data_IF_554490332638
#
_entry.id   IF_554490332638
#
_cell.length_a   1.000
_cell.length_b   1.000
_cell.length_c   1.000
_cell.angle_alpha   90.00
_cell.angle_beta   90.00
_cell.angle_gamma   90.00
#
_symmetry.space_group_name_H-M   'P 1'
#
loop_
_entity.id
_entity.type
_entity.pdbx_description
1 polymer ?
#
# COMPACT_ATOMS: atom_id res chain seq x y z
N UNK A 1 -57.22 49.81 -17.89
CA UNK A 1 -57.78 49.79 -17.12
C UNK A 1 -57.67 48.72 -16.24
N UNK A 2 -57.26 48.78 -14.63
CA UNK A 2 -58.16 49.35 -13.97
C UNK A 2 -59.22 48.43 -13.36
N UNK A 3 -59.52 47.88 -12.66
CA UNK A 3 -59.00 47.49 -10.79
C UNK A 3 -59.07 45.99 -10.32
N UNK A 4 -59.29 45.62 -9.23
CA UNK A 4 -58.09 45.88 -8.22
C UNK A 4 -58.27 45.13 -7.03
N UNK A 5 -57.42 44.64 -6.42
CA UNK A 5 -57.32 44.06 -4.64
C UNK A 5 -58.03 43.33 -4.48
N UNK A 6 -57.05 41.83 -3.72
CA UNK A 6 -57.37 41.33 -2.38
C UNK A 6 -56.09 41.91 -1.36
N UNK A 7 -56.71 42.12 -0.16
CA UNK A 7 -55.52 42.26 0.88
C UNK A 7 -54.82 41.06 1.50
N UNK A 8 -54.28 41.34 1.65
CA UNK A 8 -53.30 40.56 2.98
C UNK A 8 -54.01 40.57 4.21
N UNK A 9 -54.06 39.38 5.01
CA UNK A 9 -54.04 39.42 6.57
C UNK A 9 -54.04 38.31 7.09
N UNK A 10 -52.78 38.60 7.81
CA UNK A 10 -52.16 37.29 8.89
C UNK A 10 -52.51 37.04 10.21
N UNK A 11 -52.68 35.75 10.31
CA UNK A 11 -52.66 35.32 11.81
C UNK A 11 -52.40 33.88 12.12
N UNK A 12 -51.08 34.44 13.19
CA UNK A 12 -50.37 33.46 14.17
C UNK A 12 -50.45 32.27 13.39
N UNK A 13 -48.78 31.51 13.64
CA UNK A 13 -48.99 30.09 14.48
C UNK A 13 -47.93 30.80 15.11
N UNK A 14 -47.77 30.45 16.74
CA UNK A 14 -46.99 30.53 17.88
C UNK A 14 -46.78 29.23 18.50
N UNK A 15 -45.13 29.22 18.31
CA UNK A 15 -45.16 28.06 19.58
C UNK A 15 -45.39 27.81 20.42
N UNK A 16 -45.15 26.03 20.99
CA UNK A 16 -44.93 25.52 21.81
C UNK A 16 -43.81 24.31 21.93
N UNK A 17 -42.79 25.20 22.08
CA UNK A 17 -41.50 23.91 23.09
C UNK A 17 -42.24 23.20 23.66
N UNK A 18 -42.40 21.77 24.05
CA UNK A 18 -42.35 20.69 25.02
C UNK A 18 -41.59 19.58 24.97
N UNK A 19 -40.48 19.69 26.22
CA UNK A 19 -39.31 18.97 26.01
C UNK A 19 -39.72 17.96 26.02
N UNK A 20 -39.33 16.43 25.91
CA UNK A 20 -38.94 15.55 26.12
C UNK A 20 -37.33 15.02 25.92
N UNK A 21 -36.91 14.91 27.29
CA UNK A 21 -35.55 14.95 27.54
C UNK A 21 -35.20 12.99 27.53
N UNK A 22 -34.95 12.18 26.01
CA UNK A 22 -35.03 11.20 25.96
C UNK A 22 -33.60 11.29 25.88
N UNK A 23 -32.39 10.69 26.67
CA UNK A 23 -31.10 10.78 26.39
C UNK A 23 -30.87 9.49 25.83
N UNK A 24 -30.79 9.83 24.47
CA UNK A 24 -30.34 9.04 22.92
C UNK A 24 -28.96 9.01 23.55
N UNK A 25 -28.31 7.62 23.72
CA UNK A 25 -27.01 7.11 24.45
C UNK A 25 -26.48 7.19 22.01
N UNK A 26 -25.46 8.13 22.08
CA UNK A 26 -25.49 8.25 21.04
C UNK A 26 -25.09 7.28 20.43
N UNK A 27 -25.47 5.90 19.89
CA UNK A 27 -24.63 5.08 19.55
C UNK A 27 -23.66 5.26 18.40
N UNK A 28 -22.84 4.54 18.56
CA UNK A 28 -21.09 4.94 17.39
C UNK A 28 -21.51 3.44 16.30
N UNK A 29 -22.62 3.53 15.47
CA UNK A 29 -23.11 3.31 14.06
C UNK A 29 -22.36 3.73 13.24
N UNK A 30 -21.00 3.60 12.93
CA UNK A 30 -20.69 3.57 12.15
C UNK A 30 -21.39 3.84 10.72
N UNK A 31 -21.03 4.80 9.78
CA UNK A 31 -21.02 4.83 8.17
C UNK A 31 -20.71 3.79 7.34
N UNK A 32 -21.05 2.43 7.77
CA UNK A 32 -20.55 1.10 7.11
C UNK A 32 -20.20 1.38 5.57
N UNK A 33 -19.51 0.94 5.17
CA UNK A 33 -19.16 0.09 4.01
C UNK A 33 -20.08 -1.10 3.24
N UNK A 34 -21.46 -0.56 4.01
CA UNK A 34 -22.49 -1.65 3.49
C UNK A 34 -22.45 -2.62 2.46
N UNK A 35 -21.32 -3.34 1.96
CA UNK A 35 -21.38 -4.00 1.67
C UNK A 35 -21.52 -5.39 1.98
N UNK A 36 -22.13 -6.37 1.94
CA UNK A 36 -22.38 -7.43 2.88
C UNK A 36 -21.19 -8.63 2.15
N UNK A 37 -20.31 -8.22 1.06
CA UNK A 37 -19.70 -9.44 0.90
C UNK A 37 -18.27 -9.33 0.99
N UNK A 38 -17.66 -9.60 1.55
CA UNK A 38 -16.29 -9.27 2.10
C UNK A 38 -15.84 -10.77 2.47
N UNK A 39 -15.18 -11.21 2.46
CA UNK A 39 -14.25 -12.81 2.62
C UNK A 39 -14.05 -12.33 4.67
N UNK A 40 -14.25 -12.94 5.42
CA UNK A 40 -13.36 -13.56 6.87
C UNK A 40 -12.30 -14.03 6.69
N UNK A 41 -11.32 -13.79 6.54
CA UNK A 41 -10.23 -14.89 6.69
C UNK A 41 -10.04 -15.14 8.26
N UNK A 42 -9.89 -16.43 8.54
CA UNK A 42 -8.85 -16.41 9.91
C UNK A 42 -7.84 -16.51 9.61
N UNK A 43 -6.57 -15.94 10.47
CA UNK A 43 -4.96 -16.38 10.24
C UNK A 43 -4.53 -16.20 11.58
N UNK A 44 -4.34 -18.17 11.56
CA UNK A 44 -3.40 -18.03 12.90
C UNK A 44 -1.52 -17.67 12.52
N UNK A 45 -0.86 -17.08 12.41
CA UNK A 45 0.30 -17.19 12.21
C UNK A 45 1.35 -18.22 12.38
N UNK A 46 0.93 -18.27 13.55
CA UNK A 46 1.85 -19.58 14.22
C UNK A 46 1.66 -21.16 13.35
N UNK A 47 0.38 -21.22 12.86
CA UNK A 47 -0.25 -22.27 12.40
C UNK A 47 -0.26 -22.36 10.98
N UNK A 48 0.16 -21.39 10.10
CA UNK A 48 0.31 -22.06 8.22
C UNK A 48 0.85 -22.89 8.12
N UNK A 49 0.24 -24.07 6.64
CA UNK A 49 1.21 -24.93 6.36
C UNK A 49 2.08 -24.25 5.31
N UNK A 50 3.40 -24.76 5.56
CA UNK A 50 4.66 -25.19 4.80
C UNK A 50 3.56 -25.45 3.26
N UNK A 51 4.02 -25.02 1.72
CA UNK A 51 3.38 -25.63 0.81
C UNK A 51 4.16 -25.56 -0.88
N UNK A 52 4.09 -26.10 -1.31
CA UNK A 52 5.14 -27.00 -2.58
C UNK A 52 4.30 -25.51 -3.78
N UNK A 53 5.41 -24.58 -4.08
CA UNK A 53 5.21 -23.38 -5.16
C UNK A 53 4.49 -24.13 -6.28
N UNK A 54 4.36 -25.47 -6.72
CA UNK A 54 3.47 -26.24 -7.55
C UNK A 54 2.13 -26.32 -7.57
N UNK A 55 1.49 -26.01 -5.83
CA UNK A 55 0.38 -26.60 -5.83
C UNK A 55 -0.31 -24.69 -5.87
N UNK A 56 0.51 -24.05 -5.87
CA UNK A 56 0.24 -22.26 -6.04
C UNK A 56 0.24 -21.89 -7.41
N UNK A 57 1.12 -22.19 -8.36
CA UNK A 57 1.47 -21.90 -9.65
C UNK A 57 1.56 -22.81 -10.57
N UNK A 58 1.05 -22.04 -11.80
CA UNK A 58 0.89 -23.41 -13.69
C UNK A 58 2.54 -23.08 -13.50
N UNK A 59 2.62 -21.80 -13.62
CA UNK A 59 4.56 -21.58 -14.29
C UNK A 59 5.18 -20.64 -13.68
N UNK A 60 6.41 -20.33 -13.81
CA UNK A 60 7.58 -19.66 -13.09
C UNK A 60 8.50 -19.11 -14.59
N UNK A 61 8.43 -17.94 -14.59
CA UNK A 61 9.60 -17.28 -15.65
C UNK A 61 10.50 -15.95 -14.73
N UNK A 62 11.80 -16.27 -15.43
CA UNK A 62 13.06 -15.66 -14.82
C UNK A 62 13.33 -14.48 -15.34
N UNK A 63 13.04 -12.92 -15.19
CA UNK A 63 13.77 -11.64 -15.95
C UNK A 63 14.99 -11.75 -14.85
N UNK A 64 16.12 -11.59 -15.77
CA UNK A 64 17.06 -11.62 -15.52
C UNK A 64 18.00 -9.86 -15.66
N UNK A 65 17.23 -9.07 -14.61
CA UNK A 65 18.09 -7.88 -14.87
C UNK A 65 19.44 -7.68 -15.15
N UNK A 66 19.57 -6.33 -16.40
CA UNK A 66 21.20 -6.27 -16.95
C UNK A 66 22.07 -5.92 -15.58
N UNK A 67 22.87 -6.36 -15.77
CA UNK A 67 23.97 -5.72 -14.37
C UNK A 67 25.48 -5.40 -14.95
N UNK A 68 25.39 -3.88 -14.87
CA UNK A 68 26.47 -2.97 -15.46
C UNK A 68 26.82 -2.33 -14.48
N UNK A 69 27.84 -1.42 -14.59
CA UNK A 69 28.11 -0.68 -13.83
C UNK A 69 27.17 1.00 -13.67
N UNK A 70 26.48 0.99 -14.52
CA UNK A 70 25.13 1.66 -14.79
C UNK A 70 23.37 1.27 -13.54
N UNK A 71 23.15 0.16 -14.34
CA UNK A 71 22.34 -0.42 -13.60
C UNK A 71 22.69 -1.27 -12.66
N UNK A 72 23.41 -1.67 -12.04
CA UNK A 72 23.57 -1.78 -10.43
C UNK A 72 22.91 -1.24 -9.38
N UNK A 73 21.94 -2.41 -8.86
CA UNK A 73 20.94 -1.60 -7.67
C UNK A 73 21.76 -2.54 -6.30
N UNK A 74 21.47 -2.18 -5.12
CA UNK A 74 21.29 -2.77 -3.68
C UNK A 74 20.13 -3.60 -3.25
N UNK A 75 18.87 -3.17 -3.55
CA UNK A 75 17.53 -3.47 -2.89
C UNK A 75 16.48 -3.21 -3.63
N UNK A 76 15.41 -3.83 -3.95
CA UNK A 76 14.09 -3.04 -4.65
C UNK A 76 13.51 -2.75 -3.12
N UNK A 77 13.39 -1.51 -3.12
CA UNK A 77 12.44 -1.15 -2.14
C UNK A 77 11.19 -0.63 -2.51
N UNK A 78 10.75 -0.35 -3.74
CA UNK A 78 9.60 -0.53 -4.25
C UNK A 78 9.60 -0.73 -5.56
N UNK A 79 8.38 -1.41 -6.54
CA UNK A 79 8.20 -1.90 -7.67
C UNK A 79 7.10 -1.26 -8.59
N UNK A 80 7.41 -0.26 -9.61
CA UNK A 80 6.02 -0.95 -10.68
C UNK A 80 6.02 -1.26 -11.71
N UNK A 81 5.05 -1.57 -12.26
CA UNK A 81 5.01 -2.95 -13.98
C UNK A 81 4.53 -1.71 -14.74
N UNK A 82 5.01 -1.54 -15.93
CA UNK A 82 3.82 -1.08 -17.14
C UNK A 82 3.72 -1.96 -17.82
N UNK A 83 3.61 -2.03 -19.27
CA UNK A 83 3.45 -2.58 -20.48
C UNK A 83 4.71 -2.94 -20.97
N UNK A 84 5.97 -1.80 -20.74
CA UNK A 84 7.31 -1.86 -21.55
C UNK A 84 8.20 -2.01 -20.53
N UNK A 85 7.90 -1.38 -19.17
CA UNK A 85 8.99 -1.39 -18.57
C UNK A 85 9.00 -2.12 -16.85
N UNK A 86 10.09 -2.33 -15.95
CA UNK A 86 9.89 -2.14 -14.43
C UNK A 86 10.48 -1.53 -14.04
N UNK A 87 9.95 -0.90 -13.52
CA UNK A 87 10.58 0.85 -12.72
C UNK A 87 10.97 0.33 -11.16
N UNK A 88 12.28 0.65 -10.68
CA UNK A 88 12.64 -0.17 -9.25
C UNK A 88 13.32 0.78 -8.57
N UNK A 89 12.64 1.06 -7.14
CA UNK A 89 13.43 2.07 -6.81
C UNK A 89 14.40 1.67 -5.26
N UNK A 90 15.81 2.13 -5.62
CA UNK A 90 16.17 1.67 -4.42
C UNK A 90 16.88 3.03 -4.38
N UNK A 91 16.37 3.19 -2.66
CA UNK A 91 15.92 3.66 -1.06
C UNK A 91 17.77 4.42 -0.66
N UNK A 92 18.30 3.15 -0.88
CA UNK A 92 19.49 3.21 -0.23
C UNK A 92 20.93 3.85 -1.24
N UNK A 93 20.20 3.99 -2.50
CA UNK A 93 20.94 4.67 -3.78
C UNK A 93 20.42 5.84 -4.28
N UNK A 94 19.04 6.13 -3.40
CA UNK A 94 18.21 7.31 -4.13
C UNK A 94 17.91 7.53 -5.51
N UNK A 95 17.88 6.22 -6.42
CA UNK A 95 17.63 5.91 -7.69
C UNK A 95 16.55 5.24 -7.89
N UNK A 96 16.08 5.42 -9.01
CA UNK A 96 15.08 4.80 -9.59
C UNK A 96 15.11 4.19 -11.38
N UNK A 97 15.33 2.63 -11.35
CA UNK A 97 16.49 2.06 -12.87
C UNK A 97 14.45 1.92 -13.06
N UNK A 98 15.07 2.16 -14.49
CA UNK A 98 14.16 1.18 -15.33
C UNK A 98 14.50 0.13 -16.78
N UNK A 99 14.04 -0.62 -16.31
CA UNK A 99 14.35 -2.42 -17.20
C UNK A 99 13.37 -2.15 -17.86
N UNK A 100 13.52 -3.08 -19.31
CA UNK A 100 12.67 -3.40 -20.22
C UNK A 100 12.29 -5.05 -19.71
N UNK A 101 10.78 -5.04 -20.36
CA UNK A 101 10.13 -6.35 -20.36
C UNK A 101 10.94 -7.61 -19.75
N UNK A 102 11.98 -7.84 -21.03
CA UNK A 102 12.85 -8.60 -21.39
C UNK A 102 14.03 -8.23 -20.11
N UNK A 103 14.40 -7.40 -19.38
CA UNK A 103 15.50 -7.49 -18.40
C UNK A 103 16.50 -6.64 -19.01
N UNK A 104 16.58 -5.78 -19.88
CA UNK A 104 17.60 -5.36 -20.27
C UNK A 104 17.17 -3.55 -19.66
N UNK A 105 18.91 -3.07 -19.37
CA UNK A 105 18.29 -1.56 -18.84
C UNK A 105 17.98 -0.62 -19.78
N UNK A 106 17.52 0.32 -19.31
CA UNK A 106 16.88 1.48 -20.34
C UNK A 106 16.91 2.82 -19.71
N UNK A 107 17.12 3.36 -18.48
CA UNK A 107 17.81 4.48 -18.20
C UNK A 107 17.50 4.39 -16.52
N UNK A 108 18.01 5.35 -15.67
CA UNK A 108 17.77 5.63 -14.45
C UNK A 108 17.61 7.09 -14.23
N UNK A 109 16.25 7.78 -13.08
CA UNK A 109 16.46 8.44 -12.26
C UNK A 109 17.38 9.07 -11.05
N UNK A 110 18.33 9.57 -11.19
CA UNK A 110 19.06 9.51 -9.67
C UNK A 110 18.81 10.92 -8.65
N UNK A 111 19.02 11.15 -7.48
CA UNK A 111 19.27 11.98 -6.98
C UNK A 111 20.04 13.01 -8.11
N UNK A 112 19.65 14.53 -7.73
CA UNK A 112 20.85 15.54 -8.19
C UNK A 112 21.47 16.42 -7.19
N UNK A 113 22.39 17.89 -7.38
CA UNK A 113 22.48 18.53 -6.83
C UNK A 113 21.34 19.32 -6.72
N UNK A 114 20.81 20.02 -5.52
CA UNK A 114 19.82 20.56 -5.12
C UNK A 114 19.25 21.82 -5.97
N UNK A 115 20.28 22.40 -6.83
CA UNK A 115 20.37 23.54 -7.82
C UNK A 115 20.04 23.01 -9.17
N UNK A 116 19.84 21.86 -9.62
CA UNK A 116 18.59 21.64 -10.16
C UNK A 116 17.19 21.91 -10.43
N UNK A 117 16.60 22.73 -10.36
CA UNK A 117 14.97 22.68 -10.31
C UNK A 117 14.37 21.36 -11.22
N UNK A 118 14.88 20.56 -11.61
CA UNK A 118 13.78 18.95 -12.41
C UNK A 118 14.38 18.58 -11.87
N UNK A 119 14.93 18.20 -10.49
CA UNK A 119 15.63 16.78 -10.00
C UNK A 119 15.07 16.74 -8.27
N UNK A 120 14.39 15.45 -8.01
CA UNK A 120 14.67 15.34 -6.42
C UNK A 120 16.09 15.30 -5.75
N UNK A 121 15.86 15.21 -4.59
CA UNK A 121 17.20 15.41 -3.73
C UNK A 121 17.63 14.03 -2.89
N UNK A 122 16.31 13.70 -2.24
CA UNK A 122 15.88 12.89 -1.86
C UNK A 122 14.43 12.29 -1.52
N UNK A 123 14.52 11.00 -3.02
CA UNK A 123 13.06 10.61 -2.70
C UNK A 123 12.77 9.28 -1.31
N UNK A 124 11.07 9.53 -1.45
CA UNK A 124 10.78 8.21 -0.20
C UNK A 124 10.22 7.52 -0.91
N UNK A 125 9.87 7.48 -2.31
CA UNK A 125 8.72 6.57 -2.89
C UNK A 125 8.41 7.35 -4.09
N UNK A 126 7.55 6.72 -4.65
CA UNK A 126 7.32 7.54 -5.96
C UNK A 126 5.96 6.75 -6.47
N UNK A 127 4.81 7.72 -7.21
CA UNK A 127 3.22 6.97 -7.47
C UNK A 127 3.45 7.38 -9.09
N UNK A 128 2.67 6.17 -9.58
CA UNK A 128 2.53 5.81 -11.38
C UNK A 128 1.46 6.35 -11.14
N UNK A 129 0.57 7.24 -12.29
CA UNK A 129 -0.19 7.19 -12.88
C UNK A 129 -0.41 6.57 -14.30
N UNK A 130 -1.18 5.34 -14.39
CA UNK A 130 -1.71 4.32 -15.44
C UNK A 130 -2.30 5.09 -16.56
N UNK A 131 -2.87 6.00 -16.61
CA UNK A 131 -3.58 6.68 -17.64
C UNK A 131 -3.27 7.63 -18.39
N UNK A 132 -2.29 8.06 -17.59
CA UNK A 132 -1.27 9.35 -17.41
C UNK A 132 -0.02 9.04 -18.29
N UNK A 133 0.74 8.16 -17.91
CA UNK A 133 1.81 7.45 -17.81
C UNK A 133 2.65 8.22 -16.77
N UNK A 134 2.30 9.12 -16.29
CA UNK A 134 3.18 9.76 -15.24
C UNK A 134 3.59 9.20 -14.35
N UNK A 135 5.12 9.35 -13.61
CA UNK A 135 6.00 8.90 -12.47
C UNK A 135 5.77 10.30 -11.83
N UNK A 136 4.95 10.48 -10.39
CA UNK A 136 5.70 11.55 -9.63
C UNK A 136 6.30 10.59 -8.51
N UNK A 137 7.43 11.74 -7.95
CA UNK A 137 8.37 11.39 -7.35
C UNK A 137 8.36 12.09 -6.03
N UNK A 138 8.06 11.58 -4.49
CA UNK A 138 8.13 12.45 -3.35
C UNK A 138 9.43 12.57 -3.00
N UNK A 139 9.94 14.04 -3.03
CA UNK A 139 11.22 14.22 -1.99
C UNK A 139 11.03 14.57 -0.80
N UNK A 140 11.49 14.23 0.30
CA UNK A 140 11.00 14.98 1.94
C UNK A 140 11.91 15.86 2.30
N UNK A 141 12.49 16.10 1.42
CA UNK A 141 13.24 17.89 1.49
C UNK A 141 12.83 18.97 0.87
N UNK A 142 11.57 18.44 -0.14
CA UNK A 142 11.27 19.33 -0.57
C UNK A 142 9.98 19.67 -0.47
N UNK A 143 9.01 20.74 -0.72
CA UNK A 143 7.84 20.91 -0.35
C UNK A 143 6.81 20.40 -1.75
N UNK A 144 7.70 20.01 -2.46
CA UNK A 144 7.15 19.14 -4.19
C UNK A 144 7.58 17.89 -4.35
N UNK A 145 6.39 17.54 -4.90
CA UNK A 145 6.40 16.25 -6.14
C UNK A 145 7.04 16.53 -7.17
N UNK A 146 7.67 15.42 -7.99
CA UNK A 146 8.77 15.90 -9.26
C UNK A 146 8.00 14.66 -10.01
N UNK A 147 7.65 15.46 -11.11
CA UNK A 147 7.55 14.45 -12.30
C UNK A 147 7.66 14.40 -13.70
N UNK A 148 7.86 13.04 -13.90
CA UNK A 148 8.84 12.44 -15.26
C UNK A 148 8.21 11.42 -15.83
N UNK A 149 7.89 11.62 -17.38
CA UNK A 149 7.83 10.72 -18.31
C UNK A 149 8.62 9.26 -18.07
N UNK A 150 7.81 8.53 -18.90
CA UNK A 150 8.41 6.96 -18.98
C UNK A 150 10.40 6.81 -19.66
N UNK A 151 10.21 7.77 -20.13
CA UNK A 151 11.37 8.11 -21.01
C UNK A 151 12.58 9.08 -19.78
N UNK A 152 11.92 9.34 -18.49
CA UNK A 152 12.93 9.94 -17.79
C UNK A 152 13.16 11.65 -17.62
N UNK A 153 12.20 11.88 -18.38
CA UNK A 153 12.11 13.55 -18.91
C UNK A 153 11.09 13.98 -18.01
N UNK A 154 12.10 15.37 -17.09
CA UNK A 154 11.23 16.08 -16.25
C UNK A 154 9.74 16.69 -16.97
N UNK A 155 8.89 16.71 -16.58
CA UNK A 155 7.55 17.18 -16.68
C UNK A 155 7.81 18.74 -16.09
N UNK A 156 7.09 18.30 -14.65
CA UNK A 156 7.21 19.60 -14.07
C UNK A 156 7.14 19.54 -12.75
N UNK A 157 7.23 20.18 -11.47
CA UNK A 157 6.92 20.09 -9.76
C UNK A 157 5.92 20.46 -9.42
N UNK A 158 5.30 19.53 -8.68
CA UNK A 158 3.99 19.99 -8.19
C UNK A 158 4.14 20.63 -7.17
N UNK A 159 4.00 22.07 -6.06
CA UNK A 159 3.70 22.04 -4.99
C UNK A 159 3.02 21.22 -3.78
N UNK A 160 3.39 20.23 -3.03
CA UNK A 160 2.17 19.36 -2.16
C UNK A 160 1.61 20.37 -1.30
N UNK A 161 -0.18 20.41 -1.48
CA UNK A 161 -0.71 21.05 -0.80
C UNK A 161 -0.69 20.20 1.00
N UNK A 162 -0.16 21.06 1.92
CA UNK A 162 -0.09 20.28 3.06
C UNK A 162 1.00 18.77 3.31
N UNK A 163 1.47 19.10 4.58
CA UNK A 163 2.14 18.14 5.09
C UNK A 163 1.50 17.60 5.99
N UNK A 164 1.42 16.20 6.71
CA UNK A 164 1.55 14.84 6.21
C UNK A 164 0.69 14.44 5.50
N UNK A 165 0.38 14.49 3.80
CA UNK A 165 -0.27 13.25 3.39
C UNK A 165 0.15 12.28 3.43
N UNK A 166 -0.37 11.18 3.64
CA UNK A 166 0.34 9.60 3.96
C UNK A 166 1.06 9.40 3.02
N UNK A 167 0.39 9.25 1.84
CA UNK A 167 0.18 8.04 0.74
C UNK A 167 -1.09 8.66 -0.40
N UNK A 168 -0.76 8.58 -1.79
CA UNK A 168 -1.95 8.92 -2.61
C UNK A 168 -1.54 7.74 -3.34
N UNK A 169 -2.59 8.02 -4.85
CA UNK A 169 -2.67 6.41 -5.81
C UNK A 169 -3.70 7.31 -6.74
N UNK A 170 -3.08 6.88 -8.18
CA UNK A 170 -3.90 7.09 -9.05
C UNK A 170 -4.75 6.56 -10.12
N UNK A 171 -6.38 6.56 -10.44
CA UNK A 171 -7.13 5.38 -10.92
C UNK A 171 -8.31 5.73 -11.36
N UNK A 172 -8.75 5.99 -12.72
CA UNK A 172 -9.42 6.71 -13.39
C UNK A 172 -9.65 7.97 -13.76
N UNK A 173 -8.41 8.51 -13.90
CA UNK A 173 -8.20 9.78 -13.73
C UNK A 173 -8.90 10.68 -12.13
N UNK A 174 -8.90 10.12 -11.20
CA UNK A 174 -9.29 10.31 -9.62
C UNK A 174 -7.43 9.96 -8.96
N UNK A 175 -8.27 10.72 -8.08
CA UNK A 175 -6.34 11.27 -7.35
C UNK A 175 -7.04 10.42 -5.76
N UNK A 176 -6.78 9.57 -5.72
CA UNK A 176 -7.22 8.57 -3.73
C UNK A 176 -6.19 8.98 -2.69
N UNK A 177 -6.30 10.00 -1.95
CA UNK A 177 -5.50 10.49 -0.86
C UNK A 177 -5.79 10.06 0.33
N UNK A 178 -4.50 9.45 0.97
CA UNK A 178 -4.81 8.74 2.13
C UNK A 178 -4.38 9.53 3.01
N UNK A 179 -5.06 10.31 4.37
CA UNK A 179 -4.97 11.24 4.83
C UNK A 179 -4.71 10.47 6.94
N UNK A 180 -3.85 10.40 7.14
CA UNK A 180 -3.22 9.30 8.38
C UNK A 180 -3.98 10.51 9.49
N UNK A 181 -3.64 9.47 10.72
CA UNK A 181 -3.70 10.35 12.19
C UNK A 181 -2.94 11.72 12.26
N UNK A 182 -1.64 11.71 11.70
CA UNK A 182 -0.65 12.81 11.90
C UNK A 182 -1.04 13.80 10.29
N UNK A 183 -1.99 13.21 9.86
CA UNK A 183 -2.51 14.67 8.63
C UNK A 183 -3.56 15.95 9.10
N UNK A 184 -4.16 15.82 10.04
CA UNK A 184 -5.28 16.18 10.38
C UNK A 184 -4.68 17.67 11.54
N UNK A 185 -3.96 17.00 12.42
CA UNK A 185 -3.37 17.75 13.50
C UNK A 185 -2.45 18.98 12.57
N UNK A 186 -2.12 18.69 11.75
CA UNK A 186 -1.05 19.86 10.62
C UNK A 186 -1.69 21.01 10.68
N UNK A 187 -2.75 20.53 9.98
CA UNK A 187 -4.25 21.71 9.32
C UNK A 187 -4.67 22.44 10.50
N UNK A 188 -4.24 21.80 11.47
CA UNK A 188 -4.93 22.97 12.50
C UNK A 188 -4.22 23.62 13.47
N UNK A 189 -2.94 22.84 13.53
CA UNK A 189 -1.95 23.71 14.13
C UNK A 189 -1.27 25.29 14.10
N UNK A 190 -1.57 25.56 12.72
CA UNK A 190 -1.56 26.64 11.81
C UNK A 190 -3.07 27.66 12.09
N UNK A 191 -3.66 27.37 12.47
CA UNK A 191 -5.15 27.86 12.95
C UNK A 191 -4.34 28.31 14.75
N UNK A 192 -4.37 29.76 15.05
CA UNK A 192 -3.83 30.64 16.01
C UNK A 192 -4.88 30.44 17.59
N UNK A 193 -5.73 29.55 17.65
CA UNK A 193 -6.71 29.27 19.08
C UNK A 193 -6.64 27.79 19.41
N UNK A 194 -5.80 27.65 20.34
CA UNK A 194 -6.03 26.39 21.21
C UNK A 194 -7.18 26.15 21.94
N UNK A 195 -8.35 27.47 21.76
CA UNK A 195 -9.53 26.74 23.21
C UNK A 195 -10.54 25.89 21.84
N UNK A 196 -10.73 25.87 20.82
CA UNK A 196 -11.37 25.04 20.21
C UNK A 196 -10.93 23.64 20.12
N UNK A 197 -10.10 22.48 20.45
CA UNK A 197 -9.51 21.59 20.62
C UNK A 197 -10.66 20.55 21.54
N UNK A 198 -11.83 21.00 21.58
CA UNK A 198 -12.21 19.41 22.08
C UNK A 198 -14.14 19.81 21.17
N UNK A 199 -14.01 19.56 19.87
CA UNK A 199 -15.51 19.16 19.23
C UNK A 199 -15.09 17.93 18.47
N UNK A 200 -16.35 16.83 18.88
CA UNK A 200 -16.17 15.64 18.18
C UNK A 200 -16.10 15.83 16.11
N UNK A 201 -15.42 16.28 15.71
CA UNK A 201 -14.93 16.15 14.48
C UNK A 201 -14.61 14.90 13.94
N UNK A 202 -15.95 14.58 13.23
CA UNK A 202 -15.28 13.43 12.39
C UNK A 202 -14.21 13.56 10.86
N UNK A 203 -13.48 13.49 10.69
CA UNK A 203 -12.59 13.42 9.66
C UNK A 203 -12.46 12.42 8.54
N UNK A 204 -12.34 12.42 7.19
CA UNK A 204 -12.71 11.10 6.81
C UNK A 204 -10.79 10.72 6.18
N UNK A 205 -10.20 9.59 6.27
CA UNK A 205 -9.38 8.98 6.05
C UNK A 205 -8.96 8.68 4.93
N UNK A 206 -9.75 8.69 3.99
CA UNK A 206 -9.65 8.47 2.58
C UNK A 206 -10.63 9.45 1.38
N UNK A 207 -9.77 10.34 0.92
CA UNK A 207 -10.80 11.38 0.34
C UNK A 207 -10.28 10.77 -0.92
N UNK A 208 -11.53 11.33 -2.61
CA UNK A 208 -10.82 10.68 -3.92
C UNK A 208 -11.01 12.24 -4.10
N UNK A 209 -10.25 12.77 -5.17
CA UNK A 209 -10.32 14.34 -5.36
C UNK A 209 -10.32 13.73 -7.69
N UNK A 210 -11.12 14.68 -8.19
CA UNK A 210 -11.26 14.89 -9.42
C UNK A 210 -9.51 15.40 -9.59
N UNK A 211 -9.07 15.46 -11.54
CA UNK A 211 -7.57 15.99 -11.20
C UNK A 211 -7.84 17.59 -11.48
N UNK A 212 -8.90 18.10 -11.45
CA UNK A 212 -9.15 19.41 -10.76
C UNK A 212 -9.21 19.73 -9.60
N UNK A 213 -9.07 19.10 -8.26
CA UNK A 213 -9.16 19.46 -6.67
C UNK A 213 -10.25 19.31 -6.19
N UNK A 214 -11.42 18.92 -6.83
CA UNK A 214 -12.81 19.09 -6.66
C UNK A 214 -12.63 17.44 -5.83
N UNK A 215 -13.61 17.51 -4.58
CA UNK A 215 -13.91 16.34 -3.98
C UNK A 215 -14.64 15.76 -4.33
N UNK A 216 -14.82 14.27 -4.98
CA UNK A 216 -15.24 13.22 -5.23
C UNK A 216 -16.09 12.57 -4.63
N UNK A 217 -15.15 11.95 -3.72
CA UNK A 217 -15.51 10.70 -2.66
C UNK A 217 -14.99 10.87 -1.48
N UNK A 218 -15.55 10.90 -0.42
CA UNK A 218 -15.22 10.65 1.10
C UNK A 218 -15.42 9.39 2.43
N UNK A 219 -14.23 8.91 2.35
CA UNK A 219 -14.56 7.29 2.95
C UNK A 219 -14.00 7.23 4.41
N UNK A 220 -14.12 6.30 5.70
CA UNK A 220 -13.42 5.63 6.60
C UNK A 220 -13.21 6.95 7.08
N UNK A 221 -14.42 7.60 7.82
CA UNK A 221 -14.53 8.46 9.36
C UNK A 221 -13.63 7.86 10.32
N UNK A 222 -12.49 9.07 11.18
CA UNK A 222 -12.53 8.86 12.41
C UNK A 222 -12.50 10.21 13.35
N UNK A 223 -12.27 9.77 14.46
CA UNK A 223 -12.10 11.54 15.10
C UNK A 223 -10.63 11.54 15.78
N UNK A 224 -9.87 12.92 15.06
CA UNK A 224 -8.61 13.04 14.96
C UNK A 224 -8.25 13.43 16.68
N UNK A 225 -8.91 13.95 17.46
CA UNK A 225 -8.65 13.74 18.92
C UNK A 225 -8.30 13.24 19.37
N UNK A 226 -8.58 11.59 18.92
CA UNK A 226 -8.64 10.06 19.98
C UNK A 226 -6.93 10.07 19.94
N UNK A 227 -6.13 10.48 18.84
CA UNK A 227 -4.61 10.16 18.34
C UNK A 227 -4.01 11.26 18.34
N UNK A 228 -2.55 10.93 18.85
CA UNK A 228 -1.80 12.02 18.33
C UNK A 228 -0.97 11.32 17.31
N UNK A 229 -0.41 12.46 16.74
CA UNK A 229 0.48 12.22 15.65
C UNK A 229 1.74 11.38 15.95
N UNK A 230 2.39 11.53 16.88
CA UNK A 230 3.62 10.99 17.52
C UNK A 230 3.98 9.99 17.73
N UNK A 231 2.55 9.31 18.44
CA UNK A 231 2.32 7.59 18.21
C UNK A 231 2.32 6.60 17.17
N UNK A 232 2.33 6.97 15.89
CA UNK A 232 2.07 6.70 14.78
C UNK A 232 3.54 6.34 13.93
N UNK A 233 3.49 5.49 12.87
CA UNK A 233 4.54 5.04 12.28
C UNK A 233 4.07 5.30 11.02
N UNK A 234 4.37 6.23 9.59
CA UNK A 234 3.80 6.35 8.54
C UNK A 234 3.95 5.35 7.77
N UNK A 235 3.12 4.37 6.56
CA UNK A 235 3.42 3.53 6.01
C UNK A 235 2.63 4.09 4.50
N UNK A 236 3.21 3.38 3.50
CA UNK A 236 2.35 3.01 2.38
C UNK A 236 1.05 2.10 2.54
N UNK A 237 -0.12 2.81 1.83
CA UNK A 237 -1.43 2.43 2.21
C UNK A 237 -1.71 1.95 0.60
N UNK A 238 -1.73 2.34 -0.29
CA UNK A 238 -2.08 1.82 -1.67
C UNK A 238 -0.80 0.84 -2.74
N UNK A 239 -1.81 0.24 -3.02
CA UNK A 239 -1.24 -0.69 -3.90
C UNK A 239 -2.15 -1.09 -5.73
N UNK A 240 -0.81 -0.82 -6.08
CA UNK A 240 -1.96 -1.16 -7.51
C UNK A 240 -1.13 -2.52 -8.15
N UNK A 241 -1.93 -3.33 -7.79
CA UNK A 241 -1.79 -4.76 -8.75
C UNK A 241 -2.40 -5.40 -10.54
N UNK A 242 -3.20 -3.92 -10.97
CA UNK A 242 -3.43 -4.02 -11.89
C UNK A 242 -4.02 -3.07 -11.99
N UNK A 243 -4.81 -2.52 -13.36
CA UNK A 243 -5.60 -1.30 -13.85
C UNK A 243 -7.28 -1.14 -13.79
N UNK A 244 -7.44 -1.87 -12.70
CA UNK A 244 -8.97 -2.43 -12.87
C UNK A 244 -9.15 -1.90 -11.38
N UNK A 245 -8.34 -2.03 -10.68
CA UNK A 245 -8.63 -1.99 -9.15
C UNK A 245 -7.13 -1.16 -8.23
N UNK A 246 -7.22 -0.30 -7.36
CA UNK A 246 -6.39 0.00 -6.11
C UNK A 246 -6.71 -0.70 -4.86
N UNK A 247 -6.24 -1.56 -4.32
CA UNK A 247 -6.24 -1.89 -2.72
C UNK A 247 -5.48 -0.83 -1.82
N UNK A 248 -6.15 -1.09 -0.66
CA UNK A 248 -5.98 -0.30 -0.04
C UNK A 248 -5.63 -1.02 1.44
N UNK A 249 -4.95 -0.74 2.50
CA UNK A 249 -5.08 -1.10 3.70
C UNK A 249 -4.37 -0.02 4.91
N UNK A 250 -4.82 0.24 6.30
CA UNK A 250 -4.69 1.33 6.84
C UNK A 250 -4.27 1.09 8.23
N UNK A 251 -3.88 1.51 8.65
CA UNK A 251 -2.81 1.16 10.37
C UNK A 251 -3.87 1.01 10.95
N UNK A 252 -4.13 0.10 12.16
CA UNK A 252 -4.57 -0.98 12.90
C UNK A 252 -6.33 -1.46 12.61
N UNK A 253 -5.85 -1.28 11.33
CA UNK A 253 -7.26 -2.05 10.58
C UNK A 253 -7.05 -3.52 9.57
N UNK A 254 -7.14 -4.28 10.21
CA UNK A 254 -7.06 -5.91 9.18
C UNK A 254 -8.35 -6.38 8.42
N UNK A 255 -8.81 -5.22 7.74
CA UNK A 255 -8.93 -5.14 6.65
C UNK A 255 -8.33 -4.32 5.49
N UNK A 256 -8.57 -5.40 4.10
CA UNK A 256 -8.10 -5.14 2.71
C UNK A 256 -9.44 -4.50 2.34
N UNK A 257 -9.17 -3.20 1.50
CA UNK A 257 -9.97 -2.43 0.79
C UNK A 257 -9.87 -2.44 -0.87
N UNK A 258 -10.74 -2.38 -1.70
CA UNK A 258 -10.62 -1.97 -3.64
C UNK A 258 -11.29 -1.03 -3.18
N UNK A 259 -10.91 -0.58 -4.07
CA UNK A 259 -11.49 0.62 -4.86
C UNK A 259 -11.42 -0.08 -6.62
N UNK A 260 -12.41 -0.23 -6.93
CA UNK A 260 -12.52 -0.80 -8.43
C UNK A 260 -13.24 0.14 -9.83
N UNK A 261 -12.97 -0.08 -11.04
CA UNK A 261 -13.71 0.39 -12.11
C UNK A 261 -15.25 1.33 -12.11
N UNK A 262 -15.55 0.99 -11.06
CA UNK A 262 -17.15 0.82 -10.90
C UNK A 262 -16.80 2.48 -9.71
N UNK A 263 -16.00 2.89 -9.47
CA UNK A 263 -16.10 4.06 -8.95
C UNK A 263 -16.35 3.97 -7.05
N UNK A 264 -16.09 2.89 -6.65
CA UNK A 264 -16.64 2.53 -5.02
C UNK A 264 -15.69 1.64 -4.32
N UNK A 265 -15.56 1.98 -3.18
CA UNK A 265 -14.52 1.95 -2.46
C UNK A 265 -15.35 0.43 -1.58
N UNK A 266 -15.00 -0.37 -1.47
CA UNK A 266 -15.53 -1.84 -1.19
C UNK A 266 -14.44 -2.61 -0.29
N UNK A 267 -15.05 -3.30 1.07
CA UNK A 267 -14.33 -4.15 1.48
C UNK A 267 -14.03 -5.21 1.13
N UNK A 268 -12.77 -6.00 0.78
CA UNK A 268 -12.46 -6.81 -0.09
C UNK A 268 -12.20 -8.40 1.40
N UNK A 269 -11.59 -8.28 1.91
CA UNK A 269 -10.88 -9.02 2.71
C UNK A 269 -11.00 -8.65 4.36
N UNK A 270 -11.54 -9.37 5.41
CA UNK A 270 -10.99 -8.84 6.97
C UNK A 270 -10.63 -10.04 7.53
N UNK A 271 -8.83 -9.84 7.68
CA UNK A 271 -8.18 -10.64 8.47
C UNK A 271 -8.29 -11.04 10.09
N UNK A 272 -8.84 -11.87 10.26
CA UNK A 272 -8.84 -12.31 11.93
C UNK A 272 -8.14 -13.44 12.32
N UNK A 273 -7.31 -12.34 13.34
CA UNK A 273 -5.75 -13.05 14.32
C UNK A 273 -6.56 -13.54 15.23
N UNK A 274 -5.50 -14.85 16.12
CA UNK A 274 -6.17 -14.67 17.33
C UNK A 274 -5.21 -13.21 18.27
N UNK A 275 -6.53 -13.49 19.61
CA UNK A 275 -6.20 -12.44 20.24
C UNK A 275 -4.81 -11.74 20.53
N UNK A 276 -4.02 -12.99 21.30
CA UNK A 276 -2.42 -12.38 21.58
C UNK A 276 -1.96 -11.52 20.28
N UNK A 277 -2.39 -11.41 19.31
CA UNK A 277 -2.04 -11.26 17.77
C UNK A 277 -2.66 -9.82 17.41
N UNK A 278 -3.59 -9.76 18.36
CA UNK A 278 -4.57 -8.71 17.33
C UNK A 278 -4.28 -7.49 18.30
N UNK A 279 -4.22 -6.09 17.93
CA UNK A 279 -4.28 -5.01 18.52
C UNK A 279 -5.88 -4.95 19.27
N UNK A 280 -5.47 -4.46 20.45
CA UNK A 280 -6.42 -4.33 21.67
C UNK A 280 -7.97 -3.53 21.11
N UNK A 281 -9.20 -3.87 21.49
CA UNK A 281 -10.54 -3.55 20.76
C UNK A 281 -10.94 -1.54 20.85
N UNK A 282 -10.24 -1.25 21.84
CA UNK A 282 -10.13 -0.13 22.72
C UNK A 282 -8.60 0.76 22.40
N UNK A 283 -7.69 -0.14 21.44
CA UNK A 283 -6.17 0.85 21.65
C UNK A 283 -6.57 2.01 20.98
N UNK A 284 -7.32 3.09 20.36
CA UNK A 284 -7.75 4.03 20.14
C UNK A 284 -8.20 5.06 20.93
N UNK A 285 -8.90 4.06 22.09
CA UNK A 285 -10.09 5.10 22.79
C UNK A 285 -9.64 5.09 24.05
N UNK A 286 -9.10 4.00 24.69
CA UNK A 286 -8.18 3.53 26.09
C UNK A 286 -7.28 4.49 26.53
N UNK A 287 -7.67 5.81 27.35
CA UNK A 287 -6.63 6.67 27.69
C UNK A 287 -5.24 5.82 28.52
N UNK A 288 -5.42 4.32 28.83
CA UNK A 288 -4.07 3.70 29.31
C UNK A 288 -2.68 3.70 28.49
N UNK A 289 -3.54 3.76 26.96
CA UNK A 289 -2.39 4.13 25.95
C UNK A 289 -1.90 5.11 25.52
N UNK A 290 -2.46 6.40 25.89
CA UNK A 290 -1.86 7.72 25.03
C UNK A 290 -0.86 7.99 25.55
N UNK A 291 0.25 8.28 24.93
CA UNK A 291 1.25 8.97 24.97
C UNK A 291 2.18 7.69 24.54
N UNK A 292 1.53 6.41 24.51
CA UNK A 292 2.17 5.26 24.68
C UNK A 292 1.99 4.39 23.86
N UNK A 293 1.26 4.35 22.83
CA UNK A 293 0.91 3.36 21.37
C UNK A 293 2.18 3.18 20.92
N UNK A 294 3.10 4.44 20.36
CA UNK A 294 4.26 3.68 20.00
C UNK A 294 5.09 2.94 20.70
N UNK A 295 5.24 2.87 21.81
CA UNK A 295 5.91 2.00 22.91
C UNK A 295 5.49 0.81 22.80
N UNK A 296 3.91 0.31 23.73
CA UNK A 296 2.87 -0.85 23.58
C UNK A 296 3.44 -1.31 22.24
N UNK A 297 3.68 -0.62 20.41
CA UNK A 297 3.56 -1.61 19.25
C UNK A 297 5.19 -1.87 19.24
N UNK A 298 6.20 -1.12 19.91
CA UNK A 298 7.21 -1.36 20.17
C UNK A 298 7.62 -2.37 20.53
N UNK A 299 6.94 -2.91 22.53
CA UNK A 299 7.10 -3.96 23.36
C UNK A 299 6.63 -5.18 22.94
N UNK A 300 5.37 -5.09 22.54
CA UNK A 300 4.31 -6.03 21.86
C UNK A 300 4.82 -6.59 20.47
N UNK A 301 5.67 -6.71 20.13
CA UNK A 301 6.43 -7.66 18.98
C UNK A 301 5.54 -8.31 18.39
N UNK A 302 5.03 -9.08 18.96
CA UNK A 302 4.08 -10.28 18.26
C UNK A 302 2.59 -9.91 17.65
N UNK A 303 1.97 -8.17 18.07
CA UNK A 303 0.59 -8.01 17.49
C UNK A 303 0.97 -7.21 15.86
N UNK A 304 0.07 -7.81 15.33
CA UNK A 304 0.00 -7.07 13.76
C UNK A 304 -0.73 -5.80 13.85
N UNK A 305 -0.37 -4.61 13.33
CA UNK A 305 -1.08 -3.17 13.60
C UNK A 305 -0.95 -2.75 12.49
N UNK A 306 -0.77 -3.33 11.32
CA UNK A 306 -0.82 -3.39 9.68
C UNK A 306 -0.93 -4.43 8.95
N UNK A 307 -1.78 -4.41 7.99
CA UNK A 307 -1.45 -5.17 6.91
C UNK A 307 -0.15 -4.34 5.48
N UNK A 308 0.60 -5.24 5.19
CA UNK A 308 0.74 -4.46 4.57
C UNK A 308 1.49 -4.80 2.41
N UNK A 309 2.01 -4.90 1.97
CA UNK A 309 2.39 -5.72 -0.06
C UNK A 309 1.01 -6.13 -0.01
N UNK A 310 0.03 -5.38 -0.39
CA UNK A 310 -0.90 -6.26 -1.15
C UNK A 310 -1.76 -6.26 -2.55
N UNK A 311 -1.55 -7.59 -2.89
CA UNK A 311 -1.10 -7.28 -4.02
C UNK A 311 -2.83 -8.72 -4.64
N UNK A 312 -3.37 -8.43 -5.64
CA UNK A 312 -4.32 -9.45 -6.29
C UNK A 312 -4.58 -9.55 -7.75
N UNK A 313 -4.32 -10.96 -7.72
CA UNK A 313 -4.34 -11.98 -9.35
C UNK A 313 -5.79 -12.82 -8.94
N UNK A 314 -6.44 -12.69 -9.50
CA UNK A 314 -7.95 -13.22 -9.38
C UNK A 314 -8.45 -14.15 -8.10
N UNK A 315 -8.63 -15.03 -8.10
CA UNK A 315 -8.86 -15.03 -6.32
C UNK A 315 -7.73 -14.88 -5.25
N UNK A 316 -6.60 -14.76 -5.72
CA UNK A 316 -5.08 -15.18 -4.84
C UNK A 316 -4.80 -13.54 -4.46
N UNK A 317 -4.80 -12.99 -3.02
CA UNK A 317 -4.35 -12.12 -2.52
C UNK A 317 -3.62 -12.10 -1.45
N UNK A 318 -2.62 -11.45 -1.90
CA UNK A 318 -0.82 -11.30 -0.77
C UNK A 318 -1.20 -10.02 0.59
N UNK A 319 -0.83 -10.32 1.35
CA UNK A 319 -0.60 -9.79 2.92
C UNK A 319 0.71 -9.49 3.54
N UNK A 320 1.10 -8.82 3.77
CA UNK A 320 2.29 -9.05 5.13
C UNK A 320 1.84 -8.61 6.13
N UNK A 321 1.80 -9.10 6.95
CA UNK A 321 1.41 -9.19 8.52
C UNK A 321 2.48 -8.51 9.29
N UNK A 322 2.29 -6.83 9.88
CA UNK A 322 3.75 -6.10 9.88
C UNK A 322 4.43 -7.44 11.26
N UNK A 323 5.35 -7.56 11.21
CA UNK A 323 6.48 -8.31 12.23
C UNK A 323 6.00 -9.67 12.48
N UNK A 324 5.20 -10.00 11.46
CA UNK A 324 4.85 -11.70 11.69
C UNK A 324 5.13 -12.39 10.38
N UNK A 325 4.49 -12.40 9.52
CA UNK A 325 4.89 -13.30 8.12
C UNK A 325 3.34 -12.40 7.00
N UNK A 326 4.41 -13.13 6.07
CA UNK A 326 3.84 -13.00 4.66
C UNK A 326 2.76 -14.23 4.41
N UNK A 327 1.59 -13.70 3.94
CA UNK A 327 0.40 -14.82 3.76
C UNK A 327 0.05 -14.34 2.16
N UNK A 328 -0.41 -15.30 1.58
CA UNK A 328 -1.48 -15.65 0.29
C UNK A 328 -2.41 -15.99 1.08
N UNK A 329 -3.51 -15.80 0.23
CA UNK A 329 -5.32 -16.25 0.43
C UNK A 329 -5.64 -16.48 -0.89
N UNK A 330 -6.51 -17.31 -0.65
CA UNK A 330 -7.74 -18.09 -1.70
C UNK A 330 -8.84 -17.66 -1.65
N UNK A 331 -9.35 -16.74 -2.51
CA UNK A 331 -10.76 -15.92 -2.23
C UNK A 331 -11.94 -17.07 -2.59
N UNK A 332 -11.49 -17.79 -3.57
CA UNK A 332 -12.59 -18.73 -4.12
C UNK A 332 -12.66 -20.04 -3.52
N UNK A 333 -11.23 -20.77 -3.05
CA UNK A 333 -11.21 -21.62 -1.63
C UNK A 333 -11.22 -21.37 -0.66
N UNK A 334 -10.71 -20.24 0.08
CA UNK A 334 -10.74 -20.31 1.18
C UNK A 334 -9.38 -20.21 1.73
N UNK A 335 -8.49 -21.11 0.79
CA UNK A 335 -7.32 -21.73 1.21
C UNK A 335 -5.82 -20.15 1.39
N UNK A 336 -5.02 -20.62 3.00
CA UNK A 336 -4.16 -19.94 3.16
C UNK A 336 -2.75 -19.97 3.51
N UNK A 337 -1.79 -19.53 3.11
CA UNK A 337 -0.40 -19.79 2.87
C UNK A 337 0.61 -19.24 3.54
N UNK A 338 1.57 -19.48 3.54
CA UNK A 338 2.74 -18.69 4.14
C UNK A 338 3.78 -18.76 3.10
N UNK A 339 4.19 -17.52 2.77
CA UNK A 339 4.63 -17.27 1.25
C UNK A 339 6.36 -17.27 1.89
N UNK A 340 6.70 -17.13 3.36
CA UNK A 340 8.01 -17.76 3.90
C UNK A 340 8.56 -19.34 3.78
N UNK A 341 6.82 -20.24 3.94
CA UNK A 341 6.68 -21.19 4.14
C UNK A 341 6.63 -22.09 2.22
N UNK A 342 6.99 -21.15 1.57
CA UNK A 342 6.65 -21.34 0.04
C UNK A 342 7.83 -22.01 -0.16
N UNK A 343 7.96 -23.92 -0.48
CA UNK A 343 9.70 -24.87 -0.97
C UNK A 343 8.83 -24.67 -2.55
N UNK A 344 10.08 -24.38 -3.19
CA UNK A 344 10.51 -24.01 -4.45
C UNK A 344 10.97 -25.28 -5.51
N UNK A 345 10.77 -25.44 -5.94
CA UNK A 345 11.30 -26.94 -6.86
C UNK A 345 12.69 -26.22 -7.58
N UNK A 346 12.73 -25.23 -7.66
CA UNK A 346 13.77 -24.76 -8.75
C UNK A 346 14.96 -24.93 -8.36
N UNK A 347 15.14 -25.02 -6.81
CA UNK A 347 16.72 -25.34 -6.93
C UNK A 347 16.37 -27.12 -5.56
N UNK A 348 15.36 -27.49 -5.60
CA UNK A 348 15.02 -28.24 -3.74
C UNK A 348 15.20 -27.56 -2.79
N UNK A 349 15.45 -26.26 -2.48
CA UNK A 349 15.00 -25.14 -1.68
C UNK A 349 13.96 -24.80 -1.15
N UNK A 350 13.82 -24.73 0.04
CA UNK A 350 13.08 -23.90 0.51
C UNK A 350 14.24 -22.08 0.74
N UNK A 351 13.33 -21.19 -0.15
CA UNK A 351 14.13 -19.97 0.16
C UNK A 351 13.40 -19.33 1.33
N UNK A 352 13.37 -20.28 2.46
CA UNK A 352 13.36 -19.38 4.06
C UNK A 352 14.90 -18.70 4.51
N UNK A 353 14.99 -17.56 4.35
CA UNK A 353 16.16 -16.97 3.99
C UNK A 353 15.32 -15.06 2.90
N UNK A 354 14.71 -14.41 3.48
CA UNK A 354 14.05 -13.42 3.05
C UNK A 354 13.71 -13.62 1.48
N UNK A 355 12.43 -14.45 1.23
CA UNK A 355 11.27 -13.74 0.27
C UNK A 355 11.48 -12.14 0.59
N UNK A 356 12.22 -11.22 0.11
CA UNK A 356 11.38 -9.48 0.05
C UNK A 356 9.83 -9.85 -0.54
N UNK A 357 8.85 -9.33 0.50
CA UNK A 357 7.94 -9.34 0.29
C UNK A 357 7.30 -9.44 -1.36
N UNK A 358 6.48 -10.11 -2.00
CA UNK A 358 5.82 -9.36 -3.14
C UNK A 358 5.91 -8.49 -4.01
N UNK A 359 6.87 -8.01 -4.74
CA UNK A 359 6.91 -6.48 -4.86
C UNK A 359 5.90 -5.75 -6.10
N UNK A 360 5.04 -6.84 -6.58
CA UNK A 360 4.11 -6.15 -7.69
C UNK A 360 3.35 -7.64 -8.47
N UNK A 361 2.88 -6.75 -9.45
CA UNK A 361 2.40 -7.97 -9.85
C UNK A 361 2.69 -7.56 -12.00
N UNK A 362 2.90 -8.99 -12.79
CA UNK A 362 3.09 -8.63 -14.03
C UNK A 362 2.19 -9.16 -14.63
N UNK A 363 1.06 -8.96 -15.44
CA UNK A 363 -0.09 -9.64 -15.62
C UNK A 363 -0.76 -10.60 -15.08
N UNK A 364 -0.96 -11.83 -15.05
CA UNK A 364 -1.04 -13.13 -14.27
C UNK A 364 -0.36 -13.25 -13.28
N UNK A 365 1.11 -12.77 -13.37
CA UNK A 365 2.41 -13.28 -12.36
C UNK A 365 2.87 -12.40 -11.43
N UNK A 366 2.77 -12.79 -9.60
CA UNK A 366 2.84 -12.16 -9.24
C UNK A 366 4.93 -12.29 -8.86
N UNK A 367 5.30 -10.71 -8.64
CA UNK A 367 7.07 -10.83 -8.48
C UNK A 367 7.34 -10.85 -7.44
N UNK A 368 8.13 -11.96 -7.37
CA UNK A 368 9.04 -11.60 -5.97
C UNK A 368 10.45 -11.92 -6.46
N UNK A 369 11.68 -11.20 -5.65
CA UNK A 369 13.24 -11.48 -6.08
C UNK A 369 14.11 -12.28 -5.36
N UNK A 370 15.09 -13.00 -6.24
CA UNK A 370 15.75 -13.89 -5.58
C UNK A 370 17.57 -12.90 -5.60
N UNK A 371 17.69 -12.53 -4.48
CA UNK A 371 19.04 -12.03 -4.54
C UNK A 371 20.09 -12.87 -5.01
N UNK A 372 21.10 -12.35 -5.70
CA UNK A 372 22.00 -13.17 -6.21
C UNK A 372 22.78 -13.99 -5.04
N UNK A 373 23.32 -13.08 -3.87
CA UNK A 373 24.22 -13.58 -3.29
C UNK A 373 23.54 -14.79 -2.48
N UNK A 374 22.08 -15.36 -2.37
CA UNK A 374 20.99 -16.22 -1.75
C UNK A 374 21.14 -17.08 -2.97
N UNK A 375 21.12 -16.90 -4.08
CA UNK A 375 21.40 -17.99 -5.20
C UNK A 375 22.62 -18.65 -5.37
N UNK A 376 23.76 -17.89 -5.23
CA UNK A 376 24.98 -17.89 -5.64
C UNK A 376 25.41 -18.96 -4.26
N UNK A 377 25.22 -18.35 -2.98
CA UNK A 377 25.23 -19.43 -1.69
C UNK A 377 24.59 -20.90 -1.77
N UNK A 378 23.49 -20.65 -1.59
CA UNK A 378 22.66 -21.61 -1.93
C UNK A 378 22.66 -23.14 -3.25
N UNK A 379 23.27 -22.32 -4.37
CA UNK A 379 23.54 -23.03 -5.43
C UNK A 379 25.07 -23.72 -4.89
N UNK A 380 26.45 -22.95 -4.42
CA UNK A 380 27.28 -23.55 -3.73
C UNK A 380 27.04 -24.84 -3.08
N UNK A 381 26.34 -24.91 -2.42
CA UNK A 381 26.02 -25.96 -1.23
C UNK A 381 25.39 -27.33 -2.01
N UNK A 382 24.77 -26.76 -2.99
CA UNK A 382 24.25 -27.95 -4.09
C UNK A 382 25.37 -29.39 -4.29
N UNK A 383 25.00 -30.57 -4.10
CA UNK A 383 25.79 -31.35 -4.39
C UNK A 383 25.45 -31.89 -6.06
N UNK A 384 26.30 -32.34 -7.02
CA UNK A 384 26.60 -32.53 -8.47
C UNK A 384 25.41 -33.41 -8.67
N UNK A 385 24.60 -33.95 -8.07
CA UNK A 385 23.18 -34.37 -8.56
C UNK A 385 22.55 -33.46 -8.34
N UNK A 386 21.92 -32.81 -6.99
CA UNK A 386 21.09 -31.35 -7.17
C UNK A 386 21.49 -30.22 -7.96
N UNK A 387 22.92 -30.09 -8.52
CA UNK A 387 23.33 -29.16 -9.72
C UNK A 387 22.66 -29.84 -10.58
N UNK A 388 22.32 -30.74 -11.15
CA UNK A 388 22.28 -31.49 -12.34
C UNK A 388 20.47 -31.14 -12.85
N UNK A 389 19.37 -30.56 -11.33
CA UNK A 389 18.30 -30.82 -11.12
C UNK A 389 18.08 -29.01 -12.01
N UNK A 390 18.81 -28.68 -11.01
CA UNK A 390 18.53 -26.85 -11.17
C UNK A 390 18.31 -26.13 -12.72
N UNK A 391 17.87 -24.89 -12.76
CA UNK A 391 17.58 -24.67 -14.34
C UNK A 391 18.96 -24.24 -15.12
N UNK A 392 18.62 -24.49 -16.33
CA UNK A 392 19.47 -24.12 -16.90
C UNK A 392 20.17 -22.61 -16.92
N UNK A 393 19.34 -21.47 -16.79
CA UNK A 393 19.58 -20.20 -16.94
C UNK A 393 19.62 -19.58 -15.31
N UNK A 394 19.16 -20.31 -14.24
CA UNK A 394 19.74 -20.29 -13.06
C UNK A 394 20.96 -20.66 -12.80
N UNK A 395 21.63 -21.74 -13.51
CA UNK A 395 23.14 -22.06 -12.77
C UNK A 395 23.92 -21.54 -14.09
N UNK A 396 23.86 -20.87 -15.21
CA UNK A 396 24.28 -19.93 -15.94
C UNK A 396 24.82 -18.78 -14.91
N UNK A 397 23.86 -18.29 -14.07
CA UNK A 397 23.66 -16.81 -13.32
C UNK A 397 24.52 -17.16 -12.09
N UNK A 398 24.05 -18.33 -11.33
CA UNK A 398 24.83 -18.88 -10.06
C UNK A 398 26.42 -19.00 -10.22
N UNK A 399 27.18 -19.03 -11.25
CA UNK A 399 28.28 -19.06 -11.50
C UNK A 399 29.20 -17.65 -12.23
N UNK A 400 28.60 -16.51 -12.30
CA UNK A 400 28.58 -15.26 -12.17
C UNK A 400 29.79 -14.82 -10.98
N UNK A 401 30.58 -13.66 -10.64
CA UNK A 401 30.90 -13.18 -10.18
C UNK A 401 30.09 -12.44 -9.18
N UNK A 402 29.47 -11.52 -9.93
CA UNK A 402 28.13 -10.91 -9.49
C UNK A 402 26.98 -10.55 -10.44
N UNK A 403 25.69 -10.44 -10.10
CA UNK A 403 24.48 -10.07 -10.65
C UNK A 403 23.52 -8.94 -9.82
N UNK A 404 22.41 -8.36 -10.43
CA UNK A 404 21.52 -7.87 -9.60
C UNK A 404 20.18 -9.26 -9.35
N UNK A 405 19.77 -8.39 -8.48
CA UNK A 405 18.74 -9.36 -8.27
C UNK A 405 17.70 -9.74 -9.41
N UNK A 406 17.40 -11.11 -9.22
CA UNK A 406 16.22 -11.69 -10.62
C UNK A 406 15.20 -11.71 -10.13
N UNK A 407 14.31 -11.14 -10.91
CA UNK A 407 12.78 -11.37 -10.40
C UNK A 407 12.18 -12.50 -11.41
N UNK A 408 11.58 -13.12 -10.17
CA UNK A 408 10.77 -14.68 -10.70
C UNK A 408 9.38 -13.88 -10.87
N UNK A 409 9.04 -14.19 -11.94
CA UNK A 409 7.48 -14.05 -12.00
C UNK A 409 6.98 -15.90 -11.81
N UNK A 410 5.91 -15.26 -10.96
CA UNK A 410 4.64 -16.74 -10.53
C UNK A 410 3.31 -16.38 -11.16
N UNK A 411 3.38 -17.72 -12.11
CA UNK A 411 2.19 -17.41 -12.68
C UNK A 411 1.47 -18.20 -12.23
N UNK A 412 -0.01 -17.85 -11.43
CA UNK A 412 -0.84 -18.48 -10.64
C UNK A 412 -1.68 -19.21 -11.03
N UNK A 413 -2.55 -20.37 -10.46
CA UNK A 413 -3.81 -20.90 -10.71
C UNK A 413 -4.93 -20.21 -11.06
N UNK A 414 -5.29 -20.86 -11.70
CA UNK A 414 -6.88 -19.99 -12.18
C UNK A 414 -8.22 -20.60 -10.76
#
# INVERSE_FOLDING_TARGET
MINLQYKILSLYLFFFIGSAYGQNSLETDSLIVNSPDYKEVRIDPDYVEEVLESKITDSIKYIFLETTKESEFTSITQLAVTDSHYIIFDRKLQTIYFFTKDGRYFHKLTKQNKNNPDSFTYAVGFVLDYDSEVLSVDDIHSESTYEFNLEGKFIHKIKREIYPISDYSYFENLKLVYYNFNSHQSANQYTSNPSSRKTSRLEPNLVIYHNNGEVFQQHLWFNPDNVDPDEFYTFRNFYVSNRNEVLFSRSLDNTIYSYNSNLKLQRLIKIILPIQNSMPEDFLTNALYDNKRREYQRTNSNISNKIDNVFKINYWVTASLTRRKHVLVNLGTGDLFDIDGIISNDLGLTLQGNYTAFHGVDNNAFIVSIPFLTLKYKYDQLSKQEKSRVDASLKNVAIKPYQNPILKLLYVKN
#
